data_IF_917552155561
#
_entry.id   IF_917552155561
#
_cell.length_a   1.000
_cell.length_b   1.000
_cell.length_c   1.000
_cell.angle_alpha   90.00
_cell.angle_beta   90.00
_cell.angle_gamma   90.00
#
_symmetry.space_group_name_H-M   'P 1'
#
loop_
_entity.id
_entity.type
_entity.pdbx_description
1 polymer ?
#
# COMPACT_ATOMS: atom_id res chain seq x y z
N UNK A 1 52.16 -42.66 14.74
CA UNK A 1 51.58 -41.01 15.32
C UNK A 1 50.89 -40.00 14.81
N UNK A 2 49.71 -40.01 15.25
CA UNK A 2 48.35 -40.33 14.60
C UNK A 2 47.43 -39.22 14.19
N UNK A 3 46.44 -39.05 13.27
CA UNK A 3 44.87 -39.67 12.88
C UNK A 3 44.43 -38.67 14.07
N UNK A 4 44.56 -37.62 14.39
CA UNK A 4 44.15 -36.69 15.39
C UNK A 4 43.87 -34.95 15.08
N UNK A 5 43.95 -34.76 13.73
CA UNK A 5 43.65 -33.27 13.32
C UNK A 5 43.01 -33.22 12.45
N UNK A 6 42.08 -33.62 11.93
CA UNK A 6 40.67 -33.32 10.80
C UNK A 6 39.22 -33.50 11.63
N UNK A 7 39.01 -33.42 12.52
CA UNK A 7 38.08 -33.41 13.46
C UNK A 7 37.66 -32.17 14.49
N UNK A 8 37.73 -30.90 14.50
CA UNK A 8 37.94 -29.68 14.84
C UNK A 8 37.31 -28.78 13.73
N UNK A 9 36.35 -28.98 12.81
CA UNK A 9 35.65 -27.73 11.98
C UNK A 9 34.41 -27.99 11.63
N UNK A 10 33.58 -28.83 12.23
CA UNK A 10 32.08 -28.83 12.30
C UNK A 10 31.34 -29.63 13.32
N UNK A 11 31.50 -28.55 14.76
CA UNK A 11 30.36 -28.47 15.49
C UNK A 11 30.37 -26.78 16.15
N UNK A 12 30.14 -26.30 15.35
CA UNK A 12 29.62 -24.66 15.62
C UNK A 12 28.14 -24.12 15.05
N UNK A 13 27.65 -25.19 15.07
CA UNK A 13 26.22 -24.40 14.87
C UNK A 13 25.33 -24.97 15.88
N UNK A 14 25.33 -23.92 17.16
CA UNK A 14 24.73 -23.99 18.32
C UNK A 14 24.38 -22.16 18.54
N UNK A 15 22.84 -22.33 18.63
CA UNK A 15 22.03 -21.18 18.64
C UNK A 15 22.69 -19.92 18.76
N UNK A 16 22.04 -19.04 17.96
CA UNK A 16 21.82 -17.36 17.53
C UNK A 16 20.87 -17.06 17.44
N UNK A 17 19.29 -17.81 17.46
CA UNK A 17 18.61 -17.33 16.99
C UNK A 17 18.25 -16.16 18.10
N UNK A 18 18.61 -14.43 17.41
CA UNK A 18 18.42 -13.75 17.93
C UNK A 18 17.15 -13.14 18.88
N UNK A 19 16.80 -12.97 20.49
CA UNK A 19 15.76 -12.38 20.78
C UNK A 19 15.31 -11.06 20.31
N UNK A 20 14.68 -10.63 19.38
CA UNK A 20 14.43 -9.08 18.95
C UNK A 20 13.41 -9.31 17.99
N UNK A 21 12.42 -9.12 18.41
CA UNK A 21 11.18 -8.42 17.71
C UNK A 21 9.85 -8.56 18.76
N UNK A 22 9.64 -7.79 19.83
CA UNK A 22 8.57 -7.14 20.50
C UNK A 22 7.96 -6.35 19.28
N UNK A 23 7.21 -6.78 18.37
CA UNK A 23 5.83 -6.04 17.75
C UNK A 23 5.71 -5.54 18.84
N UNK A 24 4.95 -4.35 18.82
CA UNK A 24 4.06 -4.27 20.12
C UNK A 24 3.01 -4.59 19.68
N UNK A 25 1.66 -5.49 19.76
CA UNK A 25 0.51 -5.72 19.01
C UNK A 25 0.10 -4.27 19.39
N UNK A 26 -0.55 -4.12 18.51
CA UNK A 26 -1.13 -2.60 18.09
C UNK A 26 -2.58 -2.96 18.97
N UNK A 27 -3.03 -2.64 19.76
CA UNK A 27 -4.60 -3.16 20.15
C UNK A 27 -6.02 -2.91 19.82
N UNK A 28 -5.33 -2.65 18.45
CA UNK A 28 -6.55 -2.48 17.13
C UNK A 28 -6.77 -3.16 16.03
N UNK A 29 -6.84 -4.70 16.34
CA UNK A 29 -7.68 -5.09 15.32
C UNK A 29 -9.03 -5.70 15.35
N UNK A 30 -9.32 -5.52 16.79
CA UNK A 30 -10.69 -5.94 17.09
C UNK A 30 -12.01 -5.30 16.31
N UNK A 31 -12.62 -5.47 15.72
CA UNK A 31 -13.98 -4.99 15.46
C UNK A 31 -14.82 -4.41 16.34
N UNK A 32 -15.26 -3.61 16.87
CA UNK A 32 -16.32 -3.22 17.31
C UNK A 32 -17.99 -3.44 16.90
N UNK A 33 -17.93 -2.69 15.66
CA UNK A 33 -19.10 -2.87 14.94
C UNK A 33 -19.43 -4.01 14.13
N UNK A 34 -20.74 -4.63 14.26
CA UNK A 34 -21.34 -5.54 13.68
C UNK A 34 -21.08 -5.59 12.03
N UNK A 35 -20.90 -6.77 11.46
CA UNK A 35 -20.85 -6.71 9.81
C UNK A 35 -21.80 -6.37 9.15
N UNK A 36 -22.99 -6.11 9.85
CA UNK A 36 -23.96 -5.33 9.14
C UNK A 36 -24.01 -4.18 9.63
N UNK A 37 -23.70 -3.15 10.32
CA UNK A 37 -23.37 -2.18 10.52
C UNK A 37 -22.08 -1.82 9.54
N UNK A 38 -21.18 -2.54 8.81
CA UNK A 38 -20.11 -2.36 8.16
C UNK A 38 -20.93 -1.96 6.85
N UNK A 39 -21.54 -2.80 6.71
CA UNK A 39 -22.13 -2.96 5.17
C UNK A 39 -23.65 -1.81 5.20
N UNK A 40 -24.06 -1.51 6.15
CA UNK A 40 -24.86 -0.16 5.82
C UNK A 40 -24.21 0.65 6.00
N UNK A 41 -23.06 1.19 6.16
CA UNK A 41 -22.51 2.45 6.98
C UNK A 41 -21.46 2.43 5.16
N UNK A 42 -21.29 1.31 4.54
CA UNK A 42 -20.43 1.16 3.33
C UNK A 42 -21.64 1.71 2.17
N UNK A 43 -22.76 1.02 2.17
CA UNK A 43 -24.01 1.41 1.08
C UNK A 43 -23.81 3.05 1.72
N UNK A 44 -24.50 3.48 2.21
CA UNK A 44 -24.45 5.21 2.73
C UNK A 44 -23.62 5.77 2.17
N UNK A 45 -22.23 5.43 2.33
CA UNK A 45 -20.91 5.79 1.61
C UNK A 45 -21.02 5.70 -0.03
N UNK A 46 -21.38 4.68 -1.04
CA UNK A 46 -21.57 4.33 -1.84
C UNK A 46 -22.70 5.27 -2.39
N UNK A 47 -24.19 5.35 -2.09
CA UNK A 47 -25.02 6.24 -1.80
C UNK A 47 -24.60 7.82 -2.24
N UNK A 48 -23.64 8.13 -1.21
CA UNK A 48 -23.10 9.87 -1.63
C UNK A 48 -22.45 9.87 -2.52
N UNK A 49 -21.67 8.81 -2.76
CA UNK A 49 -20.96 9.19 -3.90
C UNK A 49 -21.66 9.09 -5.55
N UNK A 50 -22.75 8.16 -5.41
CA UNK A 50 -23.98 8.31 -6.85
C UNK A 50 -24.36 9.64 -7.14
N UNK A 51 -25.03 10.39 -5.67
CA UNK A 51 -25.57 11.30 -5.48
C UNK A 51 -24.71 12.99 -6.05
N UNK A 52 -23.51 12.56 -5.97
CA UNK A 52 -22.33 13.89 -6.49
C UNK A 52 -22.76 13.67 -8.13
N UNK A 53 -22.90 12.68 -8.28
CA UNK A 53 -22.96 12.63 -10.25
C UNK A 53 -24.00 13.40 -10.65
N UNK A 54 -25.65 13.75 -9.92
CA UNK A 54 -26.43 13.73 -9.49
C UNK A 54 -26.97 15.49 -9.87
N UNK A 55 -26.96 15.68 -8.89
CA UNK A 55 -27.13 17.02 -8.02
C UNK A 55 -27.11 17.49 -6.88
N UNK A 56 -27.21 18.78 -6.58
CA UNK A 56 -26.76 19.19 -5.18
C UNK A 56 -27.82 19.23 -3.75
N UNK A 57 -29.19 18.51 -4.40
CA UNK A 57 -30.17 18.03 -3.53
C UNK A 57 -30.08 16.65 -2.89
N UNK A 58 -29.94 15.96 -4.25
CA UNK A 58 -29.49 14.18 -3.82
C UNK A 58 -28.63 14.08 -2.99
N UNK A 59 -27.25 14.96 -3.18
CA UNK A 59 -25.61 14.94 -2.15
C UNK A 59 -25.95 15.18 -1.02
N UNK A 60 -27.04 16.44 -1.00
CA UNK A 60 -27.28 17.00 0.50
C UNK A 60 -28.27 15.40 1.36
N UNK A 61 -28.94 15.35 0.67
CA UNK A 61 -30.04 14.08 1.30
C UNK A 61 -28.86 12.44 1.39
N UNK A 62 -28.48 12.75 0.91
CA UNK A 62 -27.02 11.41 0.81
C UNK A 62 -26.20 11.55 1.91
N UNK A 63 -26.04 13.07 1.95
CA UNK A 63 -24.90 13.18 2.90
C UNK A 63 -25.61 13.14 4.81
N UNK A 64 -27.07 13.72 4.87
CA UNK A 64 -27.71 13.34 6.17
C UNK A 64 -28.00 12.06 6.23
N UNK A 65 -28.60 11.28 5.53
CA UNK A 65 -28.46 9.84 5.84
C UNK A 65 -27.32 9.18 6.32
N UNK A 66 -26.38 9.52 6.02
CA UNK A 66 -25.23 8.60 5.95
C UNK A 66 -24.60 9.28 7.74
N UNK A 67 -24.74 10.43 8.09
CA UNK A 67 -24.72 11.11 8.86
C UNK A 67 -25.71 10.57 10.45
N UNK A 68 -26.79 10.82 10.42
CA UNK A 68 -27.90 10.19 10.95
C UNK A 68 -27.61 8.50 11.17
N UNK A 69 -26.86 7.49 9.88
CA UNK A 69 -26.59 6.14 10.53
C UNK A 69 -25.26 6.25 11.22
N UNK A 70 -24.60 7.11 11.37
CA UNK A 70 -23.72 6.87 11.93
C UNK A 70 -23.94 7.62 13.45
N UNK A 71 -24.36 8.38 14.00
CA UNK A 71 -25.58 8.78 15.12
C UNK A 71 -26.49 7.94 15.34
N UNK A 72 -26.96 7.48 14.60
CA UNK A 72 -27.48 5.74 15.32
C UNK A 72 -26.54 4.87 16.03
N UNK A 73 -25.33 4.22 15.12
CA UNK A 73 -24.54 3.07 15.45
C UNK A 73 -23.77 3.46 16.82
N UNK A 74 -23.48 4.91 16.61
CA UNK A 74 -22.84 5.78 17.76
C UNK A 74 -23.54 5.74 19.41
N UNK A 75 -24.68 6.14 19.10
CA UNK A 75 -25.24 6.24 20.53
C UNK A 75 -25.18 4.31 20.47
N UNK A 76 -25.49 3.60 20.04
CA UNK A 76 -26.12 1.81 20.06
C UNK A 76 -24.61 1.35 20.55
N UNK A 77 -23.37 1.98 20.63
CA UNK A 77 -21.78 1.39 20.92
C UNK A 77 -22.02 1.97 22.70
N UNK A 78 -23.17 2.57 22.71
CA UNK A 78 -23.03 2.89 24.46
C UNK A 78 -21.83 4.22 24.91
N UNK A 79 -21.19 4.59 23.83
CA UNK A 79 -20.15 5.86 24.09
C UNK A 79 -20.59 7.00 24.58
N UNK A 80 -21.89 7.24 23.78
CA UNK A 80 -22.36 8.89 24.22
C UNK A 80 -23.88 8.92 24.00
N UNK A 81 -24.32 9.96 24.44
CA UNK A 81 -25.73 10.07 24.56
C UNK A 81 -26.00 11.17 23.62
N UNK A 82 -25.37 11.95 23.27
CA UNK A 82 -25.82 13.26 22.46
C UNK A 82 -24.84 13.02 20.40
N UNK A 83 -26.03 13.42 19.90
CA UNK A 83 -25.22 12.85 18.45
C UNK A 83 -23.74 13.50 18.14
N UNK A 84 -23.00 14.67 18.72
CA UNK A 84 -21.74 14.84 18.06
C UNK A 84 -21.02 14.11 19.27
N UNK A 85 -21.02 13.66 20.46
CA UNK A 85 -20.77 12.60 20.85
C UNK A 85 -20.70 11.03 20.32
N UNK A 86 -21.54 10.77 19.57
CA UNK A 86 -21.79 9.60 18.71
C UNK A 86 -21.54 9.55 17.74
N UNK A 87 -20.84 11.00 16.70
CA UNK A 87 -20.56 10.77 15.90
C UNK A 87 -18.93 10.55 15.96
N UNK A 88 -18.10 11.49 16.71
CA UNK A 88 -17.09 11.37 17.40
C UNK A 88 -16.61 9.80 17.51
N UNK A 89 -17.50 9.02 18.47
CA UNK A 89 -17.53 7.49 19.16
C UNK A 89 -16.93 6.58 17.69
N UNK A 90 -18.19 7.11 16.13
CA UNK A 90 -17.76 6.35 15.64
C UNK A 90 -16.70 6.37 14.53
N UNK A 91 -15.92 7.73 14.45
CA UNK A 91 -14.77 8.35 13.63
C UNK A 91 -13.82 7.56 14.51
N UNK A 92 -13.84 7.15 15.53
CA UNK A 92 -12.66 6.95 16.73
C UNK A 92 -12.61 5.25 16.12
N UNK A 93 -13.36 4.83 15.53
CA UNK A 93 -13.01 3.22 15.21
C UNK A 93 -12.40 3.15 13.75
N UNK A 94 -11.16 3.47 13.46
CA UNK A 94 -10.51 3.03 12.27
C UNK A 94 -10.80 2.32 11.42
N UNK A 95 -10.68 0.93 11.99
CA UNK A 95 -10.21 -0.62 11.54
C UNK A 95 -12.03 -0.73 10.97
N UNK A 96 -12.87 -0.61 11.87
CA UNK A 96 -14.56 -0.96 11.18
C UNK A 96 -15.24 0.57 10.51
N UNK A 97 -14.71 1.85 10.42
CA UNK A 97 -14.71 2.55 8.90
C UNK A 97 -13.87 1.71 8.20
N UNK A 98 -13.04 1.10 8.19
CA UNK A 98 -11.68 0.80 7.34
C UNK A 98 -12.72 -0.18 6.17
N UNK A 99 -13.12 -1.36 6.85
CA UNK A 99 -14.50 -2.37 6.79
C UNK A 99 -15.79 -2.09 6.04
N UNK A 100 -15.90 -1.41 6.89
CA UNK A 100 -16.69 -0.07 5.79
C UNK A 100 -16.52 0.43 4.64
N UNK A 101 -15.42 0.78 4.24
CA UNK A 101 -15.19 1.08 3.07
C UNK A 101 -15.02 0.35 1.84
N UNK A 102 -14.60 -0.89 2.47
CA UNK A 102 -14.45 -2.17 1.45
C UNK A 102 -16.23 -2.53 1.33
N UNK A 103 -16.92 -2.14 2.04
CA UNK A 103 -19.07 -2.35 0.87
C UNK A 103 -18.91 -1.09 0.05
N UNK A 104 -18.11 -0.33 -0.04
CA UNK A 104 -18.78 0.67 -0.60
C UNK A 104 -18.91 0.82 -2.09
N UNK A 105 -17.89 -0.24 -2.69
CA UNK A 105 -18.18 -0.27 -4.08
C UNK A 105 -18.98 -1.52 -3.90
N UNK A 106 -20.35 -1.58 -4.98
CA UNK A 106 -21.00 -2.57 -5.07
C UNK A 106 -20.22 -2.85 -6.73
N UNK A 107 -18.88 -3.31 -6.48
CA UNK A 107 -18.17 -3.25 -7.45
C UNK A 107 -18.71 -4.21 -8.52
N UNK A 108 -18.40 -3.27 -9.77
CA UNK A 108 -19.13 -3.92 -10.89
C UNK A 108 -18.79 -5.01 -11.47
N UNK A 109 -19.13 -6.50 -10.63
CA UNK A 109 -18.07 -7.68 -11.13
C UNK A 109 -19.06 -8.58 -12.14
N UNK A 110 -19.76 -7.57 -13.06
CA UNK A 110 -20.80 -8.41 -14.47
C UNK A 110 -18.97 -9.27 -14.75
N UNK A 111 -19.28 -10.28 -15.59
CA UNK A 111 -18.35 -11.38 -16.61
C UNK A 111 -16.70 -11.69 -15.99
N UNK A 112 -17.18 -11.56 -14.82
CA UNK A 112 -15.94 -12.55 -13.99
C UNK A 112 -16.06 -13.72 -13.95
N UNK A 113 -14.90 -14.61 -14.43
CA UNK A 113 -15.24 -16.36 -14.98
C UNK A 113 -14.23 -16.92 -14.34
N UNK A 114 -14.76 -17.24 -12.85
CA UNK A 114 -13.69 -17.81 -11.80
C UNK A 114 -12.93 -18.85 -12.55
N UNK A 115 -11.32 -19.24 -12.46
CA UNK A 115 -11.17 -20.65 -12.52
C UNK A 115 -10.37 -19.96 -14.03
N UNK A 116 -10.27 -19.47 -14.55
CA UNK A 116 -10.41 -19.25 -15.87
C UNK A 116 -9.66 -17.62 -16.11
N UNK A 117 -8.65 -17.79 -17.36
CA UNK A 117 -7.85 -17.22 -17.58
C UNK A 117 -8.39 -15.62 -18.64
N UNK A 118 -8.75 -14.62 -17.81
CA UNK A 118 -9.27 -13.21 -18.63
C UNK A 118 -8.08 -12.40 -19.06
N UNK A 119 -8.40 -11.77 -20.27
CA UNK A 119 -7.54 -10.37 -20.82
C UNK A 119 -8.15 -9.23 -20.38
N UNK A 120 -7.76 -8.55 -20.34
CA UNK A 120 -8.05 -6.94 -20.11
C UNK A 120 -7.54 -6.21 -20.33
N UNK A 121 -7.70 -4.59 -20.92
CA UNK A 121 -7.66 -3.61 -21.37
C UNK A 121 -8.16 -2.25 -20.81
N UNK A 122 -7.13 -1.12 -20.79
CA UNK A 122 -7.51 0.16 -20.61
C UNK A 122 -7.09 1.16 -21.82
N UNK A 123 -8.42 1.49 -22.07
CA UNK A 123 -8.22 2.91 -22.78
C UNK A 123 -7.38 3.81 -22.48
N UNK A 124 -6.35 4.27 -22.83
CA UNK A 124 -5.69 5.67 -22.39
C UNK A 124 -6.09 6.85 -23.11
N UNK A 125 -6.79 7.03 -24.35
CA UNK A 125 -6.63 8.26 -25.47
C UNK A 125 -5.78 8.01 -26.02
N UNK A 126 -4.71 7.16 -25.69
CA UNK A 126 -3.81 7.49 -27.36
C UNK A 126 -4.60 5.89 -28.06
N UNK A 127 -4.74 6.28 -29.11
CA UNK A 127 -5.67 5.26 -30.03
C UNK A 127 -4.49 4.40 -30.52
N UNK A 128 -3.11 4.28 -30.59
CA UNK A 128 -2.19 3.48 -30.89
C UNK A 128 -2.02 2.21 -29.81
N UNK A 129 -1.90 2.54 -28.73
CA UNK A 129 -1.41 1.12 -27.84
C UNK A 129 -2.33 1.08 -26.18
N UNK A 130 -3.11 0.42 -26.37
CA UNK A 130 -4.20 -0.08 -24.99
C UNK A 130 -3.40 -0.69 -24.25
N UNK A 131 -3.57 -0.53 -22.97
CA UNK A 131 -2.71 -0.96 -21.66
C UNK A 131 -3.50 -2.48 -21.62
N UNK A 132 -3.02 -3.56 -21.83
CA UNK A 132 -3.06 -4.67 -21.92
C UNK A 132 -2.64 -5.37 -20.85
N UNK A 133 -3.47 -6.64 -19.97
CA UNK A 133 -3.11 -7.18 -19.08
C UNK A 133 -3.74 -8.30 -18.94
N UNK A 134 -3.45 -9.61 -18.29
CA UNK A 134 -4.21 -11.06 -17.72
C UNK A 134 -4.69 -10.96 -16.22
N UNK A 135 -5.80 -11.81 -15.79
CA UNK A 135 -5.72 -12.03 -14.61
C UNK A 135 -6.42 -13.32 -14.59
N UNK A 136 -5.69 -14.11 -13.72
CA UNK A 136 -6.34 -15.33 -13.29
C UNK A 136 -6.93 -15.24 -12.16
N UNK A 137 -8.13 -15.65 -11.47
CA UNK A 137 -8.58 -15.49 -10.46
C UNK A 137 -8.66 -17.31 -10.14
N UNK A 138 -9.08 -17.77 -8.58
CA UNK A 138 -9.58 -18.97 -8.31
C UNK A 138 -10.57 -19.56 -8.59
N UNK A 139 -10.39 -21.15 -8.53
CA UNK A 139 -12.07 -21.43 -9.10
C UNK A 139 -13.08 -21.11 -7.97
N UNK A 140 -12.51 -20.84 -6.69
CA UNK A 140 -13.29 -20.80 -5.47
C UNK A 140 -13.36 -19.13 -5.24
N UNK A 141 -13.37 -18.52 -6.36
CA UNK A 141 -13.53 -16.84 -6.46
C UNK A 141 -14.70 -16.53 -6.14
N UNK A 142 -15.04 -15.72 -4.93
CA UNK A 142 -16.44 -14.87 -5.02
C UNK A 142 -16.39 -13.34 -4.96
N UNK A 143 -17.14 -12.74 -5.65
CA UNK A 143 -16.90 -11.60 -5.99
C UNK A 143 -17.28 -11.10 -4.34
N UNK A 144 -18.32 -11.49 -3.77
CA UNK A 144 -19.11 -10.97 -2.49
C UNK A 144 -18.23 -12.00 -0.97
N UNK A 145 -17.36 -12.42 -1.11
CA UNK A 145 -16.59 -13.28 -0.76
C UNK A 145 -15.48 -12.94 0.43
N UNK A 146 -14.91 -14.04 0.79
CA UNK A 146 -13.35 -12.99 1.31
C UNK A 146 -12.75 -12.34 0.40
N UNK A 147 -12.04 -10.98 0.75
CA UNK A 147 -10.84 -10.27 -0.03
C UNK A 147 -10.09 -11.49 0.09
N UNK A 148 -9.11 -11.77 -1.17
CA UNK A 148 -7.90 -12.32 -1.80
C UNK A 148 -6.82 -11.59 -1.89
N UNK A 149 -5.44 -11.79 -1.37
CA UNK A 149 -4.67 -11.37 -2.27
C UNK A 149 -4.36 -11.08 -3.70
N UNK A 150 -3.87 -10.23 -3.65
CA UNK A 150 -2.91 -9.55 -5.41
C UNK A 150 -1.57 -9.70 -5.60
N UNK A 151 -1.24 -10.93 -6.49
CA UNK A 151 -0.32 -10.60 -7.01
C UNK A 151 -0.19 -10.02 -8.36
N UNK A 152 0.60 -8.81 -8.39
CA UNK A 152 1.20 -7.93 -9.83
C UNK A 152 2.47 -7.99 -10.35
N UNK A 153 2.27 -8.98 -11.14
CA UNK A 153 3.04 -9.26 -11.75
C UNK A 153 4.07 -8.48 -13.26
N UNK A 154 4.81 -7.60 -13.08
CA UNK A 154 5.66 -7.04 -14.05
C UNK A 154 6.88 -8.02 -14.42
N UNK A 155 6.51 -8.60 -15.87
CA UNK A 155 7.36 -9.59 -16.42
C UNK A 155 8.66 -8.73 -16.88
N UNK A 156 9.67 -9.33 -17.69
CA UNK A 156 10.37 -9.00 -18.23
C UNK A 156 10.87 -9.54 -19.70
N UNK A 157 11.91 -10.00 -20.00
CA UNK A 157 11.97 -10.58 -21.61
C UNK A 157 11.68 -12.05 -21.51
N UNK A 158 11.40 -12.54 -22.75
CA UNK A 158 11.73 -13.94 -22.85
C UNK A 158 12.57 -14.27 -24.31
N UNK A 159 13.61 -14.87 -24.09
CA UNK A 159 14.41 -15.00 -25.49
C UNK A 159 14.06 -14.22 -26.16
N UNK A 160 14.94 -12.62 -25.65
CA UNK A 160 14.83 -11.20 -26.26
C UNK A 160 13.48 -10.55 -26.71
N UNK A 161 12.62 -11.22 -26.42
CA UNK A 161 11.35 -10.30 -26.22
C UNK A 161 10.24 -9.92 -25.28
N UNK A 162 9.36 -8.63 -25.61
CA UNK A 162 8.67 -8.78 -23.83
C UNK A 162 7.67 -9.50 -24.15
N UNK A 163 7.49 -10.33 -22.61
CA UNK A 163 6.45 -10.86 -22.33
C UNK A 163 5.07 -10.25 -22.68
N UNK A 164 4.00 -11.46 -23.35
CA UNK A 164 3.13 -10.85 -23.03
C UNK A 164 2.26 -11.21 -21.87
N UNK A 165 1.36 -10.64 -20.84
CA UNK A 165 0.59 -11.26 -19.83
C UNK A 165 0.15 -12.08 -19.68
N UNK A 166 -0.34 -12.70 -21.02
CA UNK A 166 -1.45 -14.20 -20.73
C UNK A 166 -0.03 -15.25 -21.15
N UNK A 167 0.72 -15.11 -21.92
CA UNK A 167 1.84 -16.03 -21.65
C UNK A 167 2.60 -16.12 -20.28
N UNK A 168 2.97 -15.24 -19.89
CA UNK A 168 3.57 -15.20 -18.37
C UNK A 168 2.77 -15.61 -17.16
N UNK A 169 1.65 -15.71 -17.56
CA UNK A 169 0.37 -16.49 -16.24
C UNK A 169 0.03 -17.52 -16.77
N UNK A 170 0.52 -17.81 -17.79
CA UNK A 170 0.73 -19.80 -18.47
C UNK A 170 1.64 -20.26 -17.56
N UNK A 171 2.54 -19.78 -17.94
CA UNK A 171 4.50 -20.25 -17.69
C UNK A 171 4.49 -20.13 -16.57
N UNK A 172 4.17 -19.22 -16.16
CA UNK A 172 5.18 -18.93 -15.09
C UNK A 172 3.91 -18.75 -13.41
N UNK A 173 4.80 -19.10 -12.44
CA UNK A 173 3.70 -19.13 -10.93
C UNK A 173 2.87 -20.21 -11.03
N UNK A 174 2.65 -21.06 -11.78
CA UNK A 174 1.11 -22.13 -12.23
C UNK A 174 0.74 -23.06 -10.77
N UNK A 175 1.41 -23.05 -9.71
CA UNK A 175 1.75 -23.59 -8.68
C UNK A 175 0.06 -23.64 -8.41
N UNK A 176 -0.27 -24.98 -7.50
CA UNK A 176 -2.04 -24.74 -7.25
C UNK A 176 -2.26 -24.10 -6.04
N UNK A 177 -1.51 -24.17 -4.66
CA UNK A 177 -1.50 -23.40 -3.95
C UNK A 177 -1.57 -21.91 -3.59
N UNK A 178 -1.12 -21.44 -4.99
CA UNK A 178 -0.85 -19.93 -5.53
C UNK A 178 -2.31 -19.78 -6.10
N UNK A 179 -2.62 -20.50 -7.30
CA UNK A 179 -3.97 -20.47 -8.24
C UNK A 179 -5.12 -20.52 -7.05
N UNK A 180 -4.89 -21.48 -6.37
CA UNK A 180 -6.38 -21.19 -5.72
C UNK A 180 -6.60 -20.43 -4.67
N UNK A 181 -5.62 -19.21 -4.10
CA UNK A 181 -5.77 -18.38 -3.37
C UNK A 181 -5.57 -17.00 -3.50
N UNK A 182 -4.85 -16.94 -4.41
CA UNK A 182 -4.62 -15.45 -5.13
C UNK A 182 -4.96 -15.08 -5.97
N UNK A 183 -5.57 -13.79 -6.71
CA UNK A 183 -5.26 -13.03 -8.03
C UNK A 183 -4.59 -12.89 -8.50
N UNK A 184 -4.10 -13.18 -9.82
CA UNK A 184 -3.02 -12.93 -9.95
C UNK A 184 -3.26 -12.14 -11.38
N UNK A 185 -2.40 -10.91 -11.41
CA UNK A 185 -2.14 -10.13 -12.75
C UNK A 185 -0.88 -9.54 -13.41
N UNK A 186 -1.11 -9.88 -14.42
CA UNK A 186 0.23 -9.73 -15.53
C UNK A 186 0.16 -8.24 -16.26
N UNK A 187 0.86 -7.73 -16.51
CA UNK A 187 1.19 -6.63 -17.32
C UNK A 187 2.02 -7.20 -18.15
N UNK A 188 1.15 -6.59 -19.73
CA UNK A 188 2.14 -6.73 -20.61
C UNK A 188 3.45 -5.99 -20.79
N UNK A 189 4.79 -6.22 -20.75
CA UNK A 189 5.87 -5.38 -20.76
C UNK A 189 5.90 -4.46 -22.56
N UNK A 190 5.62 -3.26 -22.32
CA UNK A 190 5.82 -2.47 -23.66
C UNK A 190 6.87 -2.81 -24.69
N UNK A 191 6.21 -2.76 -25.99
CA UNK A 191 7.01 -2.83 -26.82
C UNK A 191 8.62 -2.13 -26.89
N UNK A 192 8.23 -0.83 -26.95
CA UNK A 192 9.28 -0.13 -26.49
C UNK A 192 9.94 -0.39 -25.23
N UNK A 193 10.89 -1.43 -24.89
CA UNK A 193 11.22 -1.49 -23.14
C UNK A 193 12.13 -0.39 -22.78
N UNK A 194 12.36 0.96 -23.38
CA UNK A 194 12.49 1.94 -22.79
C UNK A 194 12.23 2.84 -21.92
N UNK A 195 10.70 2.38 -21.93
CA UNK A 195 9.53 3.25 -21.34
C UNK A 195 9.09 2.64 -19.73
N UNK A 196 9.93 1.29 -19.84
CA UNK A 196 9.53 0.29 -18.81
C UNK A 196 9.65 1.06 -17.75
N UNK A 197 10.88 1.84 -17.20
CA UNK A 197 11.27 1.84 -15.72
C UNK A 197 10.91 3.37 -15.47
N UNK A 198 9.66 4.09 -16.34
CA UNK A 198 9.87 5.46 -16.06
C UNK A 198 8.08 5.55 -15.79
N UNK A 199 8.11 6.85 -15.37
CA UNK A 199 6.17 7.20 -15.57
C UNK A 199 5.60 7.70 -16.45
N UNK A 200 6.57 8.67 -16.90
CA UNK A 200 5.80 9.05 -18.22
C UNK A 200 7.49 9.50 -19.11
N UNK A 201 7.07 8.86 -20.72
CA UNK A 201 8.00 8.81 -21.66
C UNK A 201 7.81 10.02 -22.29
N UNK A 202 9.07 10.19 -23.46
CA UNK A 202 8.25 11.09 -24.57
C UNK A 202 8.21 12.48 -24.39
N UNK A 203 8.55 13.25 -25.50
CA UNK A 203 7.81 14.92 -25.16
C UNK A 203 6.41 15.02 -25.25
N UNK A 204 5.47 14.10 -25.06
CA UNK A 204 3.89 13.66 -25.57
C UNK A 204 3.70 13.04 -24.12
N UNK A 205 4.79 12.99 -23.06
CA UNK A 205 4.59 12.50 -21.65
C UNK A 205 3.65 11.11 -21.81
N UNK A 206 3.90 10.14 -22.95
CA UNK A 206 3.09 8.73 -22.92
C UNK A 206 3.18 8.19 -21.65
N UNK A 207 2.45 7.25 -20.96
CA UNK A 207 2.11 6.56 -19.91
C UNK A 207 3.50 5.38 -20.19
N UNK A 208 4.33 5.56 -19.27
CA UNK A 208 5.58 4.75 -19.07
C UNK A 208 5.16 3.31 -17.82
N UNK A 209 5.88 2.37 -17.98
CA UNK A 209 5.98 1.52 -17.12
C UNK A 209 4.70 1.20 -15.33
N UNK A 210 5.99 2.60 -14.84
CA UNK A 210 4.96 2.79 -13.57
C UNK A 210 3.68 3.27 -13.77
N UNK A 211 3.25 4.24 -14.29
CA UNK A 211 2.31 4.50 -14.90
C UNK A 211 1.21 3.69 -15.07
N UNK A 212 1.42 2.43 -15.75
CA UNK A 212 0.51 1.29 -16.48
C UNK A 212 0.56 0.51 -15.31
N UNK A 213 1.48 0.06 -14.36
CA UNK A 213 1.11 -0.61 -13.25
C UNK A 213 0.68 -0.20 -12.30
N UNK A 214 0.21 1.17 -12.36
CA UNK A 214 -0.90 1.86 -11.17
C UNK A 214 -2.08 2.36 -11.63
N UNK A 215 -2.08 2.43 -12.94
CA UNK A 215 -3.75 2.06 -13.86
C UNK A 215 -4.02 0.57 -13.99
N UNK A 216 -3.32 -0.39 -14.45
CA UNK A 216 -3.73 -1.74 -13.79
C UNK A 216 -4.18 -2.08 -12.84
N UNK A 217 -3.17 -1.70 -11.30
CA UNK A 217 -3.84 -1.92 -9.96
C UNK A 217 -4.73 -1.52 -9.59
N UNK A 218 -5.10 -0.26 -9.91
CA UNK A 218 -6.16 0.73 -10.33
C UNK A 218 -7.97 0.15 -10.60
N UNK A 219 -7.53 -0.58 -11.69
CA UNK A 219 -8.47 -0.79 -12.70
C UNK A 219 -8.98 -2.68 -11.63
N UNK A 220 -7.58 -3.32 -11.49
CA UNK A 220 -8.07 -4.62 -11.02
C UNK A 220 -8.64 -4.00 -9.55
N UNK A 221 -8.34 -3.59 -8.58
CA UNK A 221 -8.81 -3.22 -7.70
C UNK A 221 -10.37 -2.88 -7.46
N UNK A 222 -10.47 -2.05 -8.78
CA UNK A 222 -12.15 -1.79 -8.56
C UNK A 222 -13.20 -2.89 -8.87
N UNK A 223 -12.19 -3.80 -9.80
CA UNK A 223 -13.44 -4.95 -10.62
C UNK A 223 -13.27 -5.98 -9.67
N UNK A 224 -12.26 -6.42 -8.23
CA UNK A 224 -12.07 -8.12 -8.22
C UNK A 224 -11.81 -7.87 -6.85
N UNK A 225 -12.38 -8.76 -5.93
CA UNK A 225 -12.15 -8.48 -4.53
C UNK A 225 -10.81 -8.79 -3.64
N UNK A 226 -9.92 -7.61 -3.97
CA UNK A 226 -8.68 -7.55 -3.12
C UNK A 226 -8.89 -7.66 -1.63
N UNK A 227 -7.88 -8.49 -1.29
CA UNK A 227 -7.27 -7.85 0.19
C UNK A 227 -6.41 -6.56 -0.17
N UNK A 228 -6.47 -5.77 0.32
CA UNK A 228 -5.59 -4.00 0.07
C UNK A 228 -4.67 -4.34 0.95
N UNK A 229 -4.78 -5.19 2.58
CA UNK A 229 -3.36 -5.29 3.04
C UNK A 229 -2.76 -6.35 2.59
N UNK A 230 -3.08 -7.24 1.57
CA UNK A 230 -2.23 -8.37 0.51
C UNK A 230 -1.99 -7.89 -0.45
N UNK A 231 -1.54 -6.81 -1.33
CA UNK A 231 -1.09 -6.46 -2.56
C UNK A 231 0.27 -6.70 -2.63
N UNK A 232 0.86 -7.74 -3.47
CA UNK A 232 2.41 -7.45 -3.41
C UNK A 232 2.49 -7.47 -5.08
N UNK A 233 3.97 -6.70 -5.39
CA UNK A 233 4.53 -6.76 -6.48
C UNK A 233 5.10 -7.66 -6.81
N UNK A 234 5.12 -8.16 -8.12
CA UNK A 234 6.29 -9.24 -8.20
C UNK A 234 7.21 -9.00 -9.61
N UNK A 235 8.48 -8.56 -9.20
CA UNK A 235 9.38 -8.47 -10.58
C UNK A 235 10.06 -9.40 -11.36
N UNK A 236 10.37 -9.54 -12.47
CA UNK A 236 10.46 -10.77 -13.04
C UNK A 236 11.47 -9.97 -13.86
N UNK A 237 12.85 -10.47 -13.83
CA UNK A 237 13.92 -10.54 -14.77
C UNK A 237 13.68 -8.73 -14.84
N UNK A 238 13.85 -7.99 -15.86
CA UNK A 238 14.11 -6.52 -16.16
C UNK A 238 12.82 -5.81 -15.10
N UNK A 239 11.94 -6.64 -14.86
CA UNK A 239 10.56 -6.29 -14.46
C UNK A 239 10.82 -5.50 -12.95
N UNK A 240 12.23 -6.30 -12.19
CA UNK A 240 12.64 -6.13 -10.57
C UNK A 240 12.43 -4.73 -10.23
N UNK A 241 13.39 -4.08 -11.28
CA UNK A 241 13.74 -2.65 -11.13
C UNK A 241 12.44 -1.93 -11.65
N UNK A 242 11.24 -1.72 -12.46
CA UNK A 242 10.01 -1.24 -12.10
C UNK A 242 9.26 -1.74 -10.77
N UNK A 243 8.95 -2.61 -10.80
CA UNK A 243 8.43 -3.45 -9.27
C UNK A 243 8.78 -2.33 -8.03
N UNK A 244 10.19 -2.33 -7.85
CA UNK A 244 10.96 -1.36 -7.15
C UNK A 244 10.65 -0.06 -7.38
N UNK A 245 10.54 0.26 -8.33
CA UNK A 245 10.34 1.88 -8.43
C UNK A 245 9.14 2.10 -8.25
N UNK A 246 7.80 1.33 -8.40
CA UNK A 246 6.61 1.58 -8.01
C UNK A 246 6.08 1.21 -7.15
N UNK A 247 7.19 0.57 -6.38
CA UNK A 247 7.16 0.37 -5.15
C UNK A 247 7.32 1.72 -3.96
N UNK A 248 8.46 2.02 -4.42
CA UNK A 248 9.16 3.33 -3.85
C UNK A 248 9.05 4.85 -4.18
N UNK A 249 7.86 4.95 -5.14
CA UNK A 249 6.58 5.99 -5.28
C UNK A 249 5.25 5.49 -5.11
N UNK A 250 4.68 4.56 -4.56
CA UNK A 250 3.61 4.08 -4.06
C UNK A 250 3.90 3.47 -2.70
N UNK A 251 4.74 3.40 -2.02
CA UNK A 251 5.00 2.22 -0.92
C UNK A 251 3.63 2.33 0.14
N UNK A 252 2.78 3.14 0.00
CA UNK A 252 1.44 3.09 1.04
C UNK A 252 0.39 1.50 0.37
N UNK A 253 1.07 1.30 -0.28
CA UNK A 253 -0.32 0.01 -1.56
C UNK A 253 0.23 -0.98 -1.69
N UNK A 254 1.45 -1.65 -1.41
CA UNK A 254 2.06 -2.84 -1.21
C UNK A 254 2.32 -3.16 0.14
N UNK A 255 2.16 -4.55 0.24
CA UNK A 255 2.52 -5.62 1.12
C UNK A 255 3.89 -6.03 0.84
N UNK A 256 4.49 -5.78 -0.43
CA UNK A 256 5.93 -6.38 -0.24
C UNK A 256 6.21 -6.40 -1.93
N UNK A 257 7.58 -6.46 -2.18
CA UNK A 257 7.97 -6.77 -3.32
C UNK A 257 8.96 -7.84 -3.63
N UNK A 258 8.43 -8.83 -4.73
CA UNK A 258 8.63 -10.16 -4.73
C UNK A 258 9.93 -9.96 -5.85
N UNK A 259 11.03 -10.47 -5.79
CA UNK A 259 11.90 -9.99 -7.18
C UNK A 259 12.32 -11.61 -7.38
N UNK A 260 12.52 -11.79 -8.78
CA UNK A 260 12.67 -13.20 -9.24
C UNK A 260 13.58 -12.67 -10.68
N UNK A 261 14.55 -14.18 -10.32
CA UNK A 261 15.40 -13.96 -11.66
C UNK A 261 16.23 -12.43 -12.32
N UNK A 262 15.96 -11.44 -11.63
CA UNK A 262 16.39 -9.89 -12.18
C UNK A 262 17.75 -9.51 -10.79
N UNK A 263 17.98 -8.62 -11.28
CA UNK A 263 18.82 -7.46 -10.67
C UNK A 263 18.19 -6.30 -10.49
N UNK A 264 18.96 -5.51 -9.20
CA UNK A 264 18.46 -3.61 -9.44
C UNK A 264 19.92 -2.98 -9.22
N UNK A 265 19.62 -1.80 -9.75
CA UNK A 265 21.09 -0.78 -9.69
C UNK A 265 20.54 0.19 -8.76
N UNK A 266 19.30 1.04 -8.98
CA UNK A 266 19.00 1.92 -8.31
C UNK A 266 17.28 2.34 -8.17
N UNK A 267 17.05 1.94 -7.38
CA UNK A 267 15.76 2.17 -6.89
C UNK A 267 15.93 3.06 -5.29
N UNK A 268 14.82 3.91 -5.11
CA UNK A 268 14.54 4.59 -4.07
C UNK A 268 14.35 3.97 -3.03
N UNK A 269 15.26 2.89 -2.45
CA UNK A 269 15.44 2.06 -1.11
C UNK A 269 15.10 2.56 0.15
N UNK A 270 15.45 3.80 0.39
CA UNK A 270 14.91 4.87 0.96
C UNK A 270 13.51 4.91 1.67
N UNK A 271 12.51 4.80 -0.10
CA UNK A 271 11.67 4.81 0.51
C UNK A 271 10.79 3.52 0.70
N UNK A 272 11.55 2.48 0.86
CA UNK A 272 10.84 1.14 1.56
C UNK A 272 10.95 0.38 2.73
N UNK A 273 11.11 2.02 3.49
CA UNK A 273 11.43 1.24 4.86
C UNK A 273 9.74 0.28 5.26
N UNK A 274 8.73 0.58 4.71
CA UNK A 274 7.97 -0.04 5.63
C UNK A 274 7.18 -1.20 4.64
N UNK A 275 7.91 -1.21 3.35
CA UNK A 275 7.65 -2.46 1.80
C UNK A 275 9.07 -3.62 2.57
N UNK A 276 8.33 -4.85 2.54
CA UNK A 276 9.74 -5.97 2.92
C UNK A 276 9.97 -6.14 1.45
N UNK A 277 10.89 -6.43 1.08
CA UNK A 277 11.16 -6.81 -0.16
C UNK A 277 12.12 -8.39 0.08
N UNK A 278 11.80 -9.53 -1.17
CA UNK A 278 12.21 -11.06 -0.77
C UNK A 278 12.48 -11.10 -2.37
N UNK A 279 13.68 -11.89 -2.51
CA UNK A 279 14.46 -11.45 -3.87
C UNK A 279 14.90 -13.50 -4.07
N UNK A 280 14.59 -13.95 -5.20
CA UNK A 280 14.78 -15.29 -5.39
C UNK A 280 16.05 -15.25 -6.81
N UNK A 281 17.42 -15.89 -6.66
CA UNK A 281 17.93 -15.02 -7.60
C UNK A 281 18.21 -13.97 -8.07
N UNK A 282 19.36 -13.11 -7.27
CA UNK A 282 19.80 -11.71 -7.48
C UNK A 282 21.40 -11.39 -8.13
N UNK A 283 21.40 -10.52 -8.73
CA UNK A 283 22.51 -10.52 -8.88
C UNK A 283 23.70 -9.41 -7.74
N UNK A 284 24.49 -8.94 -7.99
CA UNK A 284 25.37 -8.16 -7.12
C UNK A 284 25.13 -7.34 -6.87
N UNK A 285 23.47 -6.32 -7.39
CA UNK A 285 22.30 -5.38 -7.09
C UNK A 285 21.58 -5.39 -5.79
N UNK A 286 21.16 -6.99 -5.54
CA UNK A 286 20.41 -7.32 -4.97
C UNK A 286 20.88 -7.44 -3.43
N UNK A 287 22.27 -8.47 -3.41
CA UNK A 287 23.35 -8.65 -2.94
C UNK A 287 23.26 -6.93 -1.58
N UNK A 288 23.81 -5.99 -2.73
CA UNK A 288 23.86 -4.19 -2.22
C UNK A 288 22.98 -4.13 -1.40
N UNK A 289 21.61 -4.22 -1.95
CA UNK A 289 20.54 -3.47 -1.79
C UNK A 289 20.35 -4.16 -0.41
N UNK A 290 20.64 -5.52 0.53
CA UNK A 290 20.22 -6.11 1.40
C UNK A 290 21.18 -5.45 2.34
N UNK A 291 22.48 -5.05 2.14
CA UNK A 291 23.54 -4.24 2.49
C UNK A 291 23.18 -3.05 3.35
N UNK A 292 23.14 -2.98 2.15
CA UNK A 292 22.30 -0.86 2.10
C UNK A 292 21.24 -0.53 3.37
N UNK A 293 20.15 -1.33 2.81
CA UNK A 293 18.71 -1.34 3.85
C UNK A 293 19.22 -1.96 5.17
N UNK A 294 20.07 -3.85 5.45
CA UNK A 294 20.62 -3.53 6.85
C UNK A 294 21.56 -2.42 7.53
N UNK A 295 21.91 -1.73 7.26
CA UNK A 295 23.25 -0.70 7.07
C UNK A 295 22.44 0.63 7.65
N UNK A 296 21.47 1.17 7.11
CA UNK A 296 20.40 1.36 7.20
C UNK A 296 19.91 1.49 8.36
N UNK A 297 19.36 0.21 8.92
CA UNK A 297 18.56 -0.24 9.97
C UNK A 297 17.12 -0.75 9.48
N UNK A 298 17.27 -0.77 8.58
CA UNK A 298 15.57 -1.68 7.93
C UNK A 298 15.79 -2.92 7.75
N UNK A 299 15.00 -3.32 8.37
CA UNK A 299 15.03 -5.28 8.63
C UNK A 299 13.87 -5.53 7.91
N UNK A 300 14.06 -5.39 6.38
CA UNK A 300 12.86 -5.89 5.91
C UNK A 300 13.61 -6.28 4.33
N UNK A 301 14.74 -6.48 4.13
CA UNK A 301 14.92 -7.60 2.71
C UNK A 301 15.31 -8.92 3.43
N UNK A 302 14.92 -9.18 2.66
CA UNK A 302 14.95 -11.55 2.84
C UNK A 302 16.08 -11.50 1.10
N UNK A 303 17.09 -12.04 1.12
CA UNK A 303 17.75 -12.69 0.32
C UNK A 303 17.79 -13.97 0.08
N UNK A 304 17.06 -14.72 -1.05
CA UNK A 304 16.96 -16.24 -1.01
C UNK A 304 17.65 -17.16 -2.19
N UNK A 305 18.98 -16.95 -2.33
CA UNK A 305 19.18 -17.47 -3.78
C UNK A 305 18.37 -18.32 -4.69
N UNK A 306 18.16 -19.81 -3.34
CA UNK A 306 17.94 -20.80 -4.30
C UNK A 306 16.08 -20.48 -4.34
N UNK A 307 15.41 -19.90 -3.69
CA UNK A 307 14.25 -19.52 -3.71
C UNK A 307 13.31 -19.93 -4.80
N UNK A 308 11.87 -20.45 -4.15
CA UNK A 308 10.91 -21.08 -5.68
C UNK A 308 9.92 -20.34 -5.41
N UNK A 309 8.76 -20.46 -6.24
CA UNK A 309 7.80 -19.62 -6.31
C UNK A 309 6.48 -19.90 -4.99
N UNK A 310 6.76 -21.32 -4.75
CA UNK A 310 6.21 -21.83 -3.01
C UNK A 310 6.78 -20.85 -2.11
N UNK A 311 8.24 -21.13 -2.31
CA UNK A 311 9.26 -20.33 -0.98
C UNK A 311 8.38 -18.74 -1.20
N UNK A 312 8.60 -18.18 -1.97
CA UNK A 312 8.01 -16.65 -2.34
C UNK A 312 6.42 -16.47 -1.55
N UNK A 313 5.28 -17.14 -2.04
CA UNK A 313 4.22 -17.24 -2.12
C UNK A 313 4.12 -17.62 -0.09
N UNK A 314 4.15 -18.35 0.42
CA UNK A 314 4.96 -18.40 1.74
C UNK A 314 5.42 -17.49 2.87
N UNK A 315 6.37 -16.79 2.00
CA UNK A 315 7.04 -15.09 2.63
C UNK A 315 5.80 -14.23 2.60
N UNK A 316 4.85 -14.17 1.25
CA UNK A 316 3.86 -13.26 1.27
C UNK A 316 2.71 -13.82 2.15
N UNK A 317 2.22 -14.95 2.37
CA UNK A 317 1.45 -15.04 3.18
C UNK A 317 1.44 -14.42 4.66
N UNK A 318 2.65 -14.54 5.11
CA UNK A 318 3.43 -14.22 6.49
C UNK A 318 2.72 -12.35 6.81
N UNK A 319 3.01 -11.83 5.59
CA UNK A 319 3.14 -10.26 5.80
C UNK A 319 1.74 -9.44 5.21
N UNK A 320 1.41 -9.02 5.98
CA UNK A 320 0.00 -7.68 5.52
C UNK A 320 1.21 -6.58 6.27
N UNK A 321 0.71 -5.36 4.56
CA UNK A 321 1.07 -4.24 4.68
C UNK A 321 0.75 -3.64 5.70
N UNK A 322 1.28 -2.64 6.34
CA UNK A 322 1.17 -1.61 7.34
C UNK A 322 0.68 -0.12 7.26
N UNK A 323 -0.82 -0.31 6.85
CA UNK A 323 -1.14 1.41 6.63
C UNK A 323 -0.82 2.41 6.88
N UNK A 324 -0.74 2.05 8.11
CA UNK A 324 -0.25 3.85 9.21
C UNK A 324 0.77 3.54 10.17
N UNK A 325 2.47 2.82 9.30
CA UNK A 325 3.19 2.76 9.91
C UNK A 325 3.61 3.64 10.71
N UNK A 326 4.27 3.41 12.04
CA UNK A 326 5.06 4.96 13.10
C UNK A 326 6.24 5.49 12.77
N UNK A 327 6.77 4.97 11.69
CA UNK A 327 7.81 5.80 11.01
C UNK A 327 7.31 5.84 9.46
N UNK A 328 8.04 6.71 8.66
CA UNK A 328 8.06 6.74 7.33
C UNK A 328 9.30 7.90 7.22
N UNK A 329 10.11 7.19 5.99
CA UNK A 329 11.25 7.84 5.68
C UNK A 329 10.23 8.41 3.82
N UNK A 330 10.49 9.19 3.21
CA UNK A 330 10.30 9.53 2.24
C UNK A 330 11.03 10.94 0.99
N UNK A 331 12.19 10.34 0.28
CA UNK A 331 12.71 10.88 -0.63
C UNK A 331 11.73 11.41 -1.38
N UNK A 332 11.63 13.13 -1.54
CA UNK A 332 11.10 13.11 -3.20
C UNK A 332 11.79 13.79 -3.97
N UNK A 333 11.36 13.06 -5.19
CA UNK A 333 12.39 13.43 -6.58
C UNK A 333 11.04 13.48 -7.62
N UNK A 334 11.71 13.48 -8.87
CA UNK A 334 11.01 13.69 -10.54
C UNK A 334 10.95 12.47 -10.50
N UNK A 335 9.33 11.77 -11.02
CA UNK A 335 8.03 12.79 -11.38
C UNK A 335 6.84 12.38 -10.04
N UNK A 336 7.16 11.74 -9.18
CA UNK A 336 6.72 11.50 -7.85
C UNK A 336 7.43 9.98 -6.99
N UNK A 337 7.21 10.40 -5.63
CA UNK A 337 6.14 10.54 -5.12
C UNK A 337 6.38 12.35 -3.89
N UNK A 338 5.15 12.79 -3.88
CA UNK A 338 4.75 14.11 -3.02
C UNK A 338 4.25 13.73 -1.82
N UNK A 339 3.69 12.26 -1.54
CA UNK A 339 2.98 11.68 -0.21
C UNK A 339 3.09 9.92 -0.25
N UNK A 340 3.19 9.54 0.73
CA UNK A 340 3.63 8.40 1.72
C UNK A 340 2.51 8.24 2.87
N UNK A 341 1.68 6.79 2.77
CA UNK A 341 0.93 6.62 3.99
C UNK A 341 0.03 7.38 4.23
N UNK A 342 0.25 8.08 5.68
CA UNK A 342 -0.54 9.48 6.48
C UNK A 342 0.37 10.44 6.01
N UNK A 343 1.19 10.74 5.27
CA UNK A 343 2.21 12.20 5.10
C UNK A 343 1.60 12.54 3.54
N UNK A 344 1.66 13.89 3.38
CA UNK A 344 1.52 14.18 2.19
C UNK A 344 2.48 16.17 2.37
N UNK A 345 3.46 15.93 1.30
CA UNK A 345 4.51 17.25 1.10
C UNK A 345 4.04 17.66 0.48
N UNK A 346 3.67 19.41 0.49
CA UNK A 346 3.19 19.80 -0.57
C UNK A 346 4.43 19.99 -2.04
N UNK A 347 3.45 19.90 -3.31
CA UNK A 347 4.44 20.01 -4.92
C UNK A 347 5.35 21.20 -4.37
N UNK A 348 6.81 20.62 -4.67
CA UNK A 348 7.94 21.52 -4.73
C UNK A 348 8.65 21.28 -5.49
N UNK A 349 9.51 21.74 -6.38
CA UNK A 349 10.70 21.44 -7.29
C UNK A 349 11.32 20.52 -6.40
N UNK A 350 11.61 19.67 -6.92
CA UNK A 350 12.30 18.29 -6.27
C UNK A 350 13.78 18.54 -6.32
N UNK A 351 14.23 19.27 -5.22
CA UNK A 351 16.14 19.45 -5.07
C UNK A 351 16.18 18.44 -5.05
N UNK A 352 18.06 18.05 -5.26
CA UNK A 352 18.43 17.09 -4.51
C UNK A 352 18.49 17.01 -2.90
N UNK A 353 18.18 15.89 -2.50
CA UNK A 353 18.36 15.59 -1.18
C UNK A 353 16.77 16.12 -0.09
N UNK A 354 16.10 16.03 -0.84
CA UNK A 354 14.81 16.86 -0.55
C UNK A 354 13.87 15.41 -0.23
N UNK A 355 13.75 15.69 1.49
CA UNK A 355 13.56 14.33 2.27
C UNK A 355 13.01 14.54 3.44
N UNK A 356 12.01 13.99 3.85
CA UNK A 356 11.04 13.83 5.28
C UNK A 356 10.97 12.70 5.87
N UNK A 357 11.84 12.73 7.24
CA UNK A 357 11.49 11.59 8.15
C UNK A 357 10.44 12.03 9.01
N UNK A 358 9.50 10.62 9.07
CA UNK A 358 8.11 11.27 10.55
C UNK A 358 8.40 9.99 11.02
N UNK A 359 7.73 10.25 12.22
CA UNK A 359 7.52 9.53 13.47
C UNK A 359 6.13 9.61 14.22
N UNK A 360 5.06 8.78 14.29
CA UNK A 360 3.98 8.85 15.28
C UNK A 360 4.41 7.73 16.16
N UNK A 361 4.43 8.21 17.88
CA UNK A 361 4.35 7.86 18.92
C UNK A 361 3.12 8.06 19.27
N UNK A 362 2.24 6.67 19.47
CA UNK A 362 0.88 6.36 20.51
C UNK A 362 1.16 6.81 21.47
N UNK A 363 2.27 5.78 22.76
CA UNK A 363 2.24 6.20 24.12
C UNK A 363 2.73 7.15 24.53
N UNK A 364 3.29 8.21 23.72
CA UNK A 364 3.66 9.55 24.31
C UNK A 364 2.44 10.76 23.61
N UNK A 365 1.65 9.98 22.52
CA UNK A 365 0.60 11.11 22.01
C UNK A 365 1.70 12.05 21.08
N UNK A 366 2.74 11.76 20.32
CA UNK A 366 3.35 12.42 19.92
C UNK A 366 3.47 12.51 18.27
N UNK A 367 3.70 13.71 17.58
CA UNK A 367 3.82 13.28 16.11
C UNK A 367 5.49 14.03 15.49
N UNK A 368 6.60 13.54 15.20
CA UNK A 368 7.84 14.07 15.18
C UNK A 368 7.75 13.94 13.46
N UNK A 369 8.14 15.25 12.71
CA UNK A 369 8.82 15.76 11.33
C UNK A 369 9.89 16.38 11.25
N UNK A 370 11.01 15.68 10.67
CA UNK A 370 12.13 16.39 9.92
C UNK A 370 11.88 16.24 8.76
N UNK A 371 12.43 17.48 8.07
CA UNK A 371 12.20 17.50 6.49
C UNK A 371 13.07 18.43 6.19
N UNK A 372 13.72 18.27 4.90
CA UNK A 372 14.94 18.72 4.41
C UNK A 372 14.35 19.48 2.88
N UNK A 373 14.07 20.72 2.51
CA UNK A 373 13.56 21.00 1.34
C UNK A 373 12.63 21.00 1.26
N UNK A 374 11.53 20.80 1.98
CA UNK A 374 10.16 20.87 2.12
C UNK A 374 9.52 21.83 3.34
N UNK A 375 8.56 22.94 2.11
CA UNK A 375 8.07 23.73 3.28
C UNK A 375 7.06 23.50 4.29
N UNK A 376 6.24 22.98 3.46
CA UNK A 376 4.58 22.67 3.99
C UNK A 376 4.10 21.22 3.51
N UNK A 377 4.07 20.35 4.90
CA UNK A 377 3.32 18.99 4.51
C UNK A 377 1.80 18.97 5.34
N UNK A 378 0.88 18.08 4.26
CA UNK A 378 -0.70 17.95 5.11
C UNK A 378 -0.15 16.55 5.71
N UNK A 379 -0.50 16.64 6.97
CA UNK A 379 -0.68 14.81 8.29
C UNK A 379 -2.10 14.70 7.74
N UNK A 380 -2.26 13.49 7.96
CA UNK A 380 -3.64 12.74 8.04
C UNK A 380 -3.94 11.66 9.26
N UNK A 381 -4.66 11.98 10.27
CA UNK A 381 -4.58 11.58 11.27
C UNK A 381 -5.84 10.04 11.30
N UNK A 382 -5.37 9.42 12.39
CA UNK A 382 -6.60 8.54 12.29
C UNK A 382 -6.22 8.06 14.22
N UNK A 383 -7.14 7.19 14.52
CA UNK A 383 -7.01 6.61 16.43
C UNK A 383 -6.05 5.60 16.19
N UNK A 384 -5.51 4.88 14.99
CA UNK A 384 -4.27 3.76 14.94
C UNK A 384 -2.87 4.30 15.88
N UNK A 385 -3.01 5.60 14.92
CA UNK A 385 -1.89 6.53 14.90
C UNK A 385 -1.30 7.20 16.17
N UNK A 386 -2.60 7.83 16.52
CA UNK A 386 -2.48 8.87 18.21
C UNK A 386 -3.90 8.78 18.83
N UNK A 387 -3.62 9.25 19.67
CA UNK A 387 -5.01 9.12 20.67
C UNK A 387 -5.61 10.70 20.66
N UNK A 388 -6.28 10.77 20.08
CA UNK A 388 -7.57 11.99 19.42
C UNK A 388 -8.22 12.56 20.42
N UNK A 389 -8.48 12.28 21.40
CA UNK A 389 -9.08 12.54 22.60
C UNK A 389 -8.17 13.16 23.64
N UNK A 390 -7.33 13.40 22.89
CA UNK A 390 -5.80 14.10 23.93
C UNK A 390 -5.09 15.28 23.15
N UNK A 391 -4.75 16.43 23.20
CA UNK A 391 -3.43 16.67 22.87
C UNK A 391 -2.46 16.46 22.58
N UNK A 392 -2.01 15.87 21.31
CA UNK A 392 -0.88 15.91 20.98
C UNK A 392 0.19 16.54 20.52
N UNK A 393 1.36 15.98 20.91
CA UNK A 393 2.42 16.94 20.61
C UNK A 393 2.76 16.68 19.54
N UNK A 394 3.46 17.81 18.80
CA UNK A 394 4.05 17.78 17.07
C UNK A 394 5.32 18.74 17.45
N UNK A 395 6.02 17.89 16.87
CA UNK A 395 7.74 18.30 16.59
C UNK A 395 7.92 18.89 15.50
N UNK A 396 7.96 19.90 14.39
CA UNK A 396 8.23 20.39 13.41
C UNK A 396 9.78 20.75 13.08
N UNK A 397 10.72 19.97 12.66
CA UNK A 397 12.44 20.43 12.73
C UNK A 397 12.72 20.79 13.88
N UNK A 398 12.38 20.47 15.33
CA UNK A 398 13.02 21.04 16.53
C UNK A 398 11.87 21.72 17.28
N UNK A 399 11.07 22.63 16.67
CA UNK A 399 9.96 23.52 17.18
C UNK A 399 8.69 22.22 17.82
N UNK A 400 8.29 22.36 18.87
CA UNK A 400 7.37 22.27 19.52
C UNK A 400 6.01 23.01 19.81
N UNK A 401 5.22 22.17 19.42
CA UNK A 401 3.89 22.65 19.67
C UNK A 401 2.95 21.36 20.25
N UNK A 402 2.12 22.03 20.86
CA UNK A 402 1.00 20.95 21.20
C UNK A 402 -0.27 21.77 20.98
N UNK A 403 -1.55 20.53 20.31
CA UNK A 403 -2.58 20.93 19.81
C UNK A 403 -3.66 19.72 20.17
N UNK A 404 -4.83 20.52 19.83
CA UNK A 404 -6.03 18.90 20.25
C UNK A 404 -6.11 19.21 18.33
N UNK A 405 -6.40 18.20 18.22
CA UNK A 405 -7.00 17.68 16.53
C UNK A 405 -7.98 16.75 17.28
N UNK A 406 -9.39 17.33 16.31
CA UNK A 406 -10.56 17.13 16.61
C UNK A 406 -10.75 15.64 15.17
N UNK A 407 -11.59 14.75 15.47
CA UNK A 407 -12.20 14.41 14.40
C UNK A 407 -13.44 15.04 13.90
N UNK A 408 -13.39 14.85 12.31
CA UNK A 408 -14.15 16.05 11.17
C UNK A 408 -14.91 14.84 10.62
N UNK A 409 -16.26 14.80 10.22
CA UNK A 409 -16.71 14.16 9.65
C UNK A 409 -16.70 14.15 8.29
N UNK A 410 -16.48 15.55 8.01
CA UNK A 410 -16.50 16.26 6.58
C UNK A 410 -14.61 15.69 6.07
N UNK A 411 -13.68 15.83 6.71
CA UNK A 411 -12.40 15.61 6.67
C UNK A 411 -12.50 14.18 6.14
N UNK A 412 -12.88 13.02 7.04
CA UNK A 412 -13.25 11.55 6.79
C UNK A 412 -14.00 11.67 5.26
N UNK A 413 -15.09 12.14 5.02
CA UNK A 413 -15.60 11.87 3.55
C UNK A 413 -14.45 12.39 2.70
N UNK A 414 -14.14 13.71 2.95
CA UNK A 414 -12.81 14.03 1.68
C UNK A 414 -12.24 13.50 1.24
N UNK A 415 -11.27 12.70 2.70
CA UNK A 415 -10.08 11.96 2.63
C UNK A 415 -10.32 11.04 1.91
N UNK A 416 -11.26 10.39 2.65
CA UNK A 416 -11.94 8.81 1.64
C UNK A 416 -12.06 8.79 0.59
N UNK A 417 -12.86 10.09 0.01
CA UNK A 417 -13.07 10.05 -1.38
C UNK A 417 -11.59 10.10 -2.16
N UNK A 418 -10.49 10.75 -1.40
CA UNK A 418 -9.67 10.92 -2.00
C UNK A 418 -8.43 10.11 -2.55
N UNK A 419 -8.42 8.99 -1.25
CA UNK A 419 -7.27 8.17 -1.09
C UNK A 419 -7.91 7.00 -0.52
N UNK A 420 -9.54 6.46 -0.26
CA UNK A 420 -9.31 5.43 0.45
C UNK A 420 -10.45 4.62 -0.04
N UNK A 421 -11.43 4.90 -1.03
CA UNK A 421 -12.68 4.40 -1.64
C UNK A 421 -11.58 3.10 -2.28
N UNK A 422 -10.84 3.28 -2.88
CA UNK A 422 -9.97 1.98 -3.13
C UNK A 422 -9.10 1.31 -2.10
N UNK A 423 -9.05 1.70 -0.98
CA UNK A 423 -8.16 1.22 -0.16
C UNK A 423 -8.63 1.40 1.55
N UNK A 424 -9.43 0.68 1.60
CA UNK A 424 -9.80 0.44 2.89
C UNK A 424 -9.07 0.35 4.40
N UNK A 425 -7.56 0.18 4.01
CA UNK A 425 -6.75 0.02 5.17
C UNK A 425 -5.84 2.12 5.64
N UNK A 426 -6.84 2.48 4.48
CA UNK A 426 -6.36 4.32 4.55
C UNK A 426 -7.33 4.77 5.25
N UNK A 427 -7.63 4.70 6.52
CA UNK A 427 -8.88 5.19 6.97
C UNK A 427 -7.77 6.88 7.79
N UNK A 428 -8.86 8.01 7.39
CA UNK A 428 -8.54 8.69 8.10
C UNK A 428 -9.61 9.91 8.62
N UNK A 429 -9.81 10.74 9.62
CA UNK A 429 -10.88 11.32 10.11
C UNK A 429 -10.43 12.56 10.29
N UNK A 430 -9.09 12.83 10.39
CA UNK A 430 -8.64 14.37 10.35
C UNK A 430 -7.52 14.95 9.42
N UNK A 431 -7.51 16.30 8.78
CA UNK A 431 -6.33 16.50 8.24
C UNK A 431 -5.71 17.57 8.94
N UNK A 432 -4.27 18.21 9.10
CA UNK A 432 -3.35 19.47 9.32
C UNK A 432 -2.51 19.48 8.30
N UNK A 433 -2.76 21.15 7.83
CA UNK A 433 -0.93 21.15 7.25
C UNK A 433 -0.46 22.20 8.21
N UNK A 434 0.58 21.81 8.53
CA UNK A 434 1.89 22.07 8.72
C UNK A 434 3.40 22.47 8.45
N UNK A 435 3.17 24.01 8.75
CA UNK A 435 4.60 24.98 7.85
C UNK A 435 6.17 24.54 8.61
N UNK A 436 6.66 24.27 7.90
CA UNK A 436 7.98 23.29 8.53
C UNK A 436 9.39 24.11 8.09
N UNK A 437 9.54 24.83 10.06
CA UNK A 437 10.95 25.57 9.89
C UNK A 437 12.23 25.12 9.06
N UNK A 438 12.61 25.85 9.35
CA UNK A 438 14.39 25.52 8.37
C UNK A 438 15.05 24.13 9.61
N UNK A 439 15.27 23.38 9.15
CA UNK A 439 15.74 22.59 9.84
C UNK A 439 17.48 23.06 10.49
N UNK A 440 17.35 22.72 11.85
CA UNK A 440 18.15 22.92 12.42
C UNK A 440 19.60 22.45 12.05
N UNK A 441 20.43 23.42 11.97
CA UNK A 441 21.80 22.78 11.08
C UNK A 441 22.57 21.74 11.84
#
# INVERSE_FOLDING_TARGET
>A
MPKHLRQLQRSALTAAFVLCAAVAAFAGDELVLKDKDHKDIGTAIGNLIEAEGKDSKALAKARTALNDLIVKIGKATKKANDPAGATQAVLALTNDLGKAIYHVETRKMSGIRPGELAAGAIDDGDDADKLTYAVWTPKTYKANGEPLPLLLFLPGMKEGKPYSAKQFLIENWVDAPIHEKAILVALDMPADTSIWNVHRAGDEGRVGGIGIAMRVFGRVSGLYNVDYDRVYLVGVETGLQVALRVAGTYPHHFAGVIGQRGDTEDAAWDNLRNVPTWFAGGGSGCTAWEEKTKGAGFDNCTLQQDGKDADAWAWALERKRNASPSKINLVLGAPVPFGAYWLLAEPTEPSPGTRIDAEVDRETNKLTINARGVKRVTVFFNDLMLDLDKPIKVVCNGVEREEKVARSFDDFLAIAKKRSLCDGGRVYVASKLYDLPPPKD
#
